data_IF_281467271503
#
_entry.id   IF_281467271503
#
_cell.length_a   1.000
_cell.length_b   1.000
_cell.length_c   1.000
_cell.angle_alpha   90.00
_cell.angle_beta   90.00
_cell.angle_gamma   90.00
#
_symmetry.space_group_name_H-M   'P 1'
#
loop_
_entity.id
_entity.type
_entity.pdbx_description
1 polymer ?
#
# COMPACT_ATOMS: atom_id res chain seq x y z
N UNK A 1 -28.37 -48.88 -1.08
CA UNK A 1 -28.44 -49.35 0.36
C UNK A 1 -27.19 -47.50 0.93
N UNK A 2 -28.07 -47.01 1.46
CA UNK A 2 -27.57 -46.78 3.16
C UNK A 2 -26.31 -45.98 3.61
N UNK A 3 -26.09 -44.83 3.93
CA UNK A 3 -26.82 -44.41 5.53
C UNK A 3 -27.17 -43.28 5.56
N UNK A 4 -28.76 -42.81 6.14
CA UNK A 4 -28.86 -41.55 7.18
C UNK A 4 -27.77 -41.44 7.74
N UNK A 5 -27.55 -39.76 8.33
CA UNK A 5 -27.49 -39.21 9.31
C UNK A 5 -27.40 -37.75 8.89
N UNK A 6 -28.78 -37.04 9.90
CA UNK A 6 -29.02 -35.84 10.27
C UNK A 6 -28.63 -35.49 11.89
N UNK A 7 -28.13 -34.11 11.83
CA UNK A 7 -27.77 -33.88 13.07
C UNK A 7 -28.28 -32.51 13.46
N UNK A 8 -29.13 -32.29 14.35
CA UNK A 8 -29.95 -31.07 14.65
C UNK A 8 -29.19 -29.79 15.58
N UNK A 9 -29.26 -28.65 14.78
CA UNK A 9 -29.20 -27.56 15.62
C UNK A 9 -28.99 -27.26 17.29
N UNK A 10 -28.47 -26.83 17.75
CA UNK A 10 -29.00 -25.93 19.39
C UNK A 10 -28.51 -24.49 19.24
N UNK A 11 -29.27 -23.41 19.67
CA UNK A 11 -29.31 -22.11 19.65
C UNK A 11 -28.67 -21.83 21.41
N UNK A 12 -28.67 -20.51 21.23
CA UNK A 12 -28.08 -19.53 22.84
C UNK A 12 -26.68 -19.17 22.95
N UNK A 13 -26.64 -17.93 23.53
CA UNK A 13 -27.34 -17.04 23.96
C UNK A 13 -26.52 -15.51 23.87
N UNK A 14 -27.24 -14.39 24.12
CA UNK A 14 -26.46 -13.47 24.20
C UNK A 14 -25.97 -12.88 25.64
N UNK A 15 -24.82 -12.15 25.78
CA UNK A 15 -24.61 -11.02 26.43
C UNK A 15 -24.13 -10.81 27.95
N UNK A 16 -23.51 -10.41 29.25
CA UNK A 16 -23.36 -8.96 28.76
C UNK A 16 -22.22 -8.41 29.43
N UNK A 17 -22.09 -7.21 29.00
CA UNK A 17 -20.76 -6.64 29.44
C UNK A 17 -21.09 -6.17 30.83
N UNK A 18 -19.88 -6.04 31.61
CA UNK A 18 -19.74 -5.72 33.02
C UNK A 18 -18.84 -4.13 32.96
N UNK A 19 -19.22 -2.83 32.96
CA UNK A 19 -18.90 -1.91 33.43
C UNK A 19 -18.98 -1.74 35.04
N UNK A 20 -18.17 -1.69 35.83
CA UNK A 20 -18.00 -1.22 37.23
C UNK A 20 -17.12 -0.18 37.56
N UNK A 21 -18.12 0.96 37.94
CA UNK A 21 -17.47 2.15 38.17
C UNK A 21 -16.90 2.24 39.93
N UNK A 22 -16.34 3.04 40.53
CA UNK A 22 -16.31 3.23 42.31
C UNK A 22 -15.00 3.41 42.57
N UNK A 23 -14.09 4.20 43.05
CA UNK A 23 -14.08 5.32 43.99
C UNK A 23 -13.06 4.90 45.38
N UNK A 24 -12.08 5.25 44.93
CA UNK A 24 -11.47 6.63 45.97
C UNK A 24 -10.73 6.73 47.19
N UNK A 25 -9.99 6.80 47.45
CA UNK A 25 -9.33 7.54 48.70
C UNK A 25 -7.98 7.81 48.77
N UNK A 26 -7.61 8.87 48.44
CA UNK A 26 -6.72 10.11 49.42
C UNK A 26 -5.26 9.62 49.92
N UNK A 27 -4.33 9.93 49.78
CA UNK A 27 -3.71 11.64 50.51
C UNK A 27 -2.30 11.84 50.10
N UNK A 28 -2.07 12.68 49.18
CA UNK A 28 -1.34 13.92 49.73
C UNK A 28 -0.68 14.80 48.82
N UNK A 29 -0.81 16.12 48.25
CA UNK A 29 -0.85 17.20 48.90
C UNK A 29 0.93 17.50 49.32
N UNK A 30 1.80 18.38 48.65
CA UNK A 30 1.52 19.95 48.31
C UNK A 30 2.78 20.00 47.70
N UNK A 31 2.72 20.58 46.64
CA UNK A 31 2.60 22.34 46.25
C UNK A 31 3.55 22.93 47.24
N UNK A 32 4.47 24.11 47.10
CA UNK A 32 4.53 24.95 46.00
C UNK A 32 5.30 26.07 46.44
N UNK A 33 5.80 26.86 44.96
CA UNK A 33 6.02 28.38 45.58
C UNK A 33 7.74 28.46 45.48
N UNK A 34 7.77 29.29 44.14
CA UNK A 34 8.73 30.18 43.91
C UNK A 34 8.52 31.32 44.84
N UNK A 35 10.18 32.24 45.06
CA UNK A 35 10.05 33.87 44.68
C UNK A 35 11.26 33.62 45.31
N UNK A 36 12.12 35.05 44.57
CA UNK A 36 12.83 36.19 44.63
C UNK A 36 13.12 36.64 46.07
N UNK A 37 14.29 37.38 46.36
CA UNK A 37 14.70 38.73 46.83
C UNK A 37 15.50 38.40 48.02
N UNK A 38 16.92 39.41 47.58
CA UNK A 38 17.91 39.92 48.44
C UNK A 38 17.70 40.58 50.10
N UNK A 39 18.98 40.22 50.82
CA UNK A 39 19.37 41.44 51.61
C UNK A 39 20.67 40.89 52.60
N UNK A 40 21.22 41.46 52.52
CA UNK A 40 22.82 41.81 53.70
C UNK A 40 23.60 41.09 53.98
N UNK A 41 24.87 41.61 53.44
CA UNK A 41 26.32 41.12 54.53
C UNK A 41 26.53 41.82 55.75
N UNK A 42 27.30 41.66 56.67
CA UNK A 42 28.60 41.29 56.46
C UNK A 42 29.54 40.56 57.51
N UNK A 43 30.59 39.96 56.27
CA UNK A 43 32.04 39.81 57.52
C UNK A 43 32.44 38.90 58.53
N UNK A 44 33.65 38.18 58.24
CA UNK A 44 34.15 37.83 58.93
C UNK A 44 36.06 37.61 58.12
N UNK A 45 36.97 38.57 58.50
CA UNK A 45 38.33 38.18 58.40
C UNK A 45 39.12 37.45 58.16
N UNK A 46 39.85 36.36 57.46
CA UNK A 46 41.14 35.52 58.10
C UNK A 46 41.27 35.06 56.52
N UNK A 47 42.47 35.46 56.07
CA UNK A 47 43.66 35.56 56.00
C UNK A 47 44.64 34.51 56.39
N UNK A 48 45.36 34.89 55.22
CA UNK A 48 46.68 33.20 55.11
C UNK A 48 47.03 32.93 54.02
N UNK A 49 48.41 33.47 53.34
CA UNK A 49 49.25 33.50 52.44
C UNK A 49 49.41 32.17 52.39
N UNK A 50 50.08 31.78 50.91
CA UNK A 50 51.42 30.71 50.97
C UNK A 50 50.53 29.33 50.16
N UNK A 51 50.14 28.69 48.57
CA UNK A 51 51.74 28.33 48.11
C UNK A 51 51.57 28.72 46.65
N UNK A 52 52.71 29.10 46.38
CA UNK A 52 52.95 29.33 44.84
C UNK A 52 54.09 28.30 44.58
N UNK A 53 53.63 27.95 43.08
CA UNK A 53 54.63 27.23 42.15
C UNK A 53 53.77 25.64 42.12
N UNK A 54 53.07 25.54 41.09
CA UNK A 54 52.81 23.74 39.76
C UNK A 54 52.42 24.55 38.49
N UNK A 55 52.96 25.73 38.19
CA UNK A 55 52.74 25.68 36.98
C UNK A 55 53.67 24.89 36.06
N UNK A 56 53.38 23.74 36.08
CA UNK A 56 54.19 22.54 35.38
C UNK A 56 53.14 21.86 34.51
N UNK A 57 53.35 21.71 33.32
CA UNK A 57 52.76 21.55 32.15
C UNK A 57 51.90 19.77 31.96
N UNK A 58 50.63 20.42 32.65
CA UNK A 58 49.64 19.37 32.04
C UNK A 58 48.85 19.85 30.66
N UNK A 59 50.13 20.06 29.81
CA UNK A 59 49.43 19.69 28.21
C UNK A 59 48.84 18.04 28.22
N UNK A 60 47.95 17.86 29.21
CA UNK A 60 47.56 16.23 29.15
C UNK A 60 46.92 16.86 27.55
N UNK A 61 46.90 16.21 26.51
CA UNK A 61 47.00 16.41 25.15
C UNK A 61 45.34 15.54 25.40
N UNK A 62 44.27 16.37 25.46
CA UNK A 62 43.10 15.84 24.84
C UNK A 62 43.03 15.50 23.26
N UNK A 63 43.88 13.75 23.32
CA UNK A 63 43.54 13.55 21.89
C UNK A 63 41.84 13.40 22.24
N UNK A 64 41.58 14.20 21.22
CA UNK A 64 39.99 14.32 20.68
C UNK A 64 40.62 12.97 19.77
N UNK A 65 39.52 12.18 19.87
CA UNK A 65 39.42 10.62 19.36
C UNK A 65 38.75 11.11 18.45
N UNK A 66 39.39 11.75 17.19
CA UNK A 66 38.66 11.72 16.44
C UNK A 66 37.48 10.47 15.59
N UNK A 67 36.49 11.17 15.35
CA UNK A 67 35.98 10.61 15.17
C UNK A 67 36.02 9.52 13.78
N UNK A 68 35.89 8.17 13.74
CA UNK A 68 36.42 7.51 12.70
C UNK A 68 35.87 7.80 11.53
N UNK A 69 36.96 8.36 10.23
CA UNK A 69 36.45 8.49 9.28
C UNK A 69 34.90 7.74 8.35
N UNK A 70 34.65 8.52 7.82
CA UNK A 70 33.04 8.32 6.99
C UNK A 70 33.71 7.45 6.17
N UNK A 71 32.50 5.94 6.04
CA UNK A 71 32.78 5.34 4.98
C UNK A 71 33.20 5.88 4.12
N UNK A 72 33.71 5.47 3.10
CA UNK A 72 34.30 5.46 1.13
C UNK A 72 32.97 5.37 0.70
N UNK A 73 32.52 5.65 -0.67
CA UNK A 73 31.07 4.99 -1.38
C UNK A 73 32.19 3.92 -1.66
N UNK A 74 32.92 3.36 -1.90
CA UNK A 74 33.03 2.29 -2.62
C UNK A 74 32.96 1.42 -1.23
N UNK A 75 33.24 1.35 -0.23
CA UNK A 75 32.65 0.61 1.72
C UNK A 75 31.41 0.71 1.51
N UNK A 76 30.50 1.73 0.72
CA UNK A 76 28.87 1.44 1.22
C UNK A 76 28.34 0.51 0.12
N UNK A 77 28.69 0.79 -0.93
CA UNK A 77 28.54 -0.21 -2.02
C UNK A 77 28.91 -1.35 -1.49
N UNK A 78 29.99 -2.22 -1.41
CA UNK A 78 30.62 -3.31 -0.85
C UNK A 78 29.64 -3.33 0.31
N UNK A 79 29.28 -2.77 1.34
CA UNK A 79 28.38 -2.99 1.99
C UNK A 79 27.21 -3.81 2.04
N UNK A 80 26.40 -2.70 0.95
CA UNK A 80 24.91 -2.48 0.69
C UNK A 80 25.14 -4.07 -0.31
N UNK A 81 25.92 -4.24 -0.97
CA UNK A 81 26.06 -5.43 -2.00
C UNK A 81 25.76 -6.36 -0.94
N UNK A 82 26.87 -6.74 0.32
CA UNK A 82 26.82 -7.45 0.99
C UNK A 82 25.74 -8.34 1.46
N UNK A 83 24.99 -6.93 2.08
CA UNK A 83 23.55 -6.99 2.45
C UNK A 83 22.59 -7.94 1.69
N UNK A 84 22.52 -6.98 0.28
CA UNK A 84 21.61 -7.57 -0.84
C UNK A 84 21.20 -9.43 -0.35
N UNK A 85 22.91 -9.65 -0.65
CA UNK A 85 23.35 -11.24 -0.94
C UNK A 85 22.53 -11.73 0.39
N UNK A 86 22.71 -11.11 1.48
CA UNK A 86 22.70 -11.60 2.79
C UNK A 86 20.91 -12.20 2.97
N UNK A 87 20.54 -10.99 2.36
CA UNK A 87 18.98 -11.02 2.76
C UNK A 87 18.37 -11.65 1.25
N UNK A 88 19.19 -12.40 0.45
CA UNK A 88 19.06 -13.04 -0.51
C UNK A 88 18.12 -12.09 -2.10
N UNK A 89 18.01 -11.30 -1.77
CA UNK A 89 17.99 -10.16 -2.90
C UNK A 89 18.77 -10.17 -4.46
N UNK A 90 17.99 -10.80 -5.15
CA UNK A 90 19.01 -10.49 -6.61
C UNK A 90 18.64 -9.31 -7.04
N UNK A 91 19.81 -7.82 -6.89
CA UNK A 91 20.21 -6.84 -7.35
C UNK A 91 21.41 -6.48 -7.98
N UNK A 92 21.25 -6.18 -9.64
CA UNK A 92 22.69 -5.69 -9.98
C UNK A 92 22.15 -4.00 -9.78
N UNK A 93 23.30 -3.92 -8.37
CA UNK A 93 23.65 -2.81 -7.84
C UNK A 93 24.51 -1.45 -8.54
N UNK A 94 23.33 -0.52 -9.03
CA UNK A 94 23.84 0.76 -9.55
C UNK A 94 24.00 1.79 -8.80
N UNK A 95 23.74 1.70 -7.58
CA UNK A 95 24.07 3.02 -6.89
C UNK A 95 23.78 2.71 -5.20
N UNK A 96 24.56 3.13 -3.90
CA UNK A 96 24.30 2.87 -3.12
C UNK A 96 24.34 4.03 -1.97
N UNK A 97 23.70 4.46 -1.04
CA UNK A 97 24.71 5.19 0.25
C UNK A 97 23.91 4.70 1.36
N UNK A 98 24.41 5.11 2.74
CA UNK A 98 24.47 4.74 4.26
C UNK A 98 23.57 6.23 4.82
N UNK A 99 22.39 6.06 4.60
CA UNK A 99 21.64 7.34 5.83
C UNK A 99 21.90 6.98 6.93
N UNK A 100 22.48 6.11 7.60
CA UNK A 100 22.85 6.59 9.02
C UNK A 100 21.96 4.70 10.02
N UNK A 101 22.06 4.85 10.78
CA UNK A 101 21.93 3.38 11.98
C UNK A 101 20.55 3.58 12.31
N UNK A 102 20.17 2.17 12.61
CA UNK A 102 19.14 2.08 13.22
C UNK A 102 19.34 1.44 14.30
N UNK A 103 19.53 1.79 15.56
CA UNK A 103 19.89 1.50 17.29
C UNK A 103 21.65 1.45 16.75
N UNK A 104 22.64 0.54 16.92
CA UNK A 104 23.44 -0.17 16.23
C UNK A 104 23.95 -0.57 14.82
N UNK A 105 22.62 -1.11 14.14
CA UNK A 105 22.48 -1.70 12.84
C UNK A 105 22.63 -0.33 11.48
N UNK A 106 23.83 -0.59 10.84
CA UNK A 106 24.00 -0.16 9.77
C UNK A 106 22.63 0.12 8.87
N UNK A 107 22.48 1.56 8.65
CA UNK A 107 21.27 1.32 7.61
C UNK A 107 21.75 1.66 5.59
N UNK A 108 21.51 1.07 5.10
CA UNK A 108 22.00 0.97 3.25
C UNK A 108 21.02 1.50 2.63
N UNK A 109 20.81 2.15 1.81
CA UNK A 109 19.95 2.09 0.23
C UNK A 109 20.40 2.14 -0.47
N UNK A 110 19.93 1.03 -1.83
CA UNK A 110 20.42 0.36 -3.02
C UNK A 110 19.65 0.60 -3.79
N UNK A 111 20.00 1.02 -5.08
CA UNK A 111 19.17 1.34 -6.22
C UNK A 111 19.71 -0.28 -7.46
N UNK A 112 19.41 -0.59 -7.99
CA UNK A 112 19.40 -1.64 -8.74
C UNK A 112 19.04 -1.64 -10.07
N UNK A 113 19.71 -1.95 -11.24
CA UNK A 113 19.27 -2.09 -12.69
C UNK A 113 18.15 -3.06 -12.90
N UNK A 114 18.31 -4.34 -12.38
CA UNK A 114 17.09 -5.06 -12.89
C UNK A 114 15.68 -5.73 -11.85
N UNK A 115 15.73 -4.75 -11.50
CA UNK A 115 14.55 -4.36 -9.77
C UNK A 115 14.64 -3.33 -9.12
N UNK A 116 13.16 -3.37 -8.38
CA UNK A 116 13.07 -1.90 -7.70
C UNK A 116 14.31 -1.77 -6.73
N UNK A 117 14.61 -0.73 -5.97
CA UNK A 117 15.56 -0.25 -4.59
C UNK A 117 14.91 -0.83 -3.41
N UNK A 118 15.89 -0.90 -2.43
CA UNK A 118 15.97 -1.32 -1.17
C UNK A 118 16.08 -0.50 -0.11
N UNK A 119 16.11 -0.45 0.99
CA UNK A 119 16.40 -0.15 2.14
C UNK A 119 16.54 -1.53 2.84
N UNK A 120 17.66 -1.40 3.54
CA UNK A 120 18.91 -2.50 4.19
C UNK A 120 18.89 -2.23 5.24
N UNK A 121 18.72 -3.26 6.66
CA UNK A 121 19.06 -3.27 7.79
C UNK A 121 20.28 -3.97 7.78
N UNK A 122 21.55 -3.92 8.44
CA UNK A 122 22.20 -5.00 8.83
C UNK A 122 22.03 -5.53 10.18
N UNK A 123 21.22 -6.24 10.04
CA UNK A 123 20.85 -6.72 11.55
C UNK A 123 21.48 -8.29 11.26
N UNK A 124 20.92 -8.90 12.25
CA UNK A 124 20.92 -10.25 12.57
C UNK A 124 19.34 -11.02 12.61
N UNK A 125 18.41 -11.52 11.83
CA UNK A 125 18.71 -11.58 10.35
C UNK A 125 18.71 -10.42 9.82
N UNK A 126 19.40 -10.25 8.57
CA UNK A 126 19.30 -9.07 7.74
C UNK A 126 17.81 -8.59 7.15
N UNK A 127 17.76 -7.55 7.11
CA UNK A 127 16.09 -7.04 6.85
C UNK A 127 16.17 -6.21 5.63
N UNK A 128 15.53 -6.44 4.52
CA UNK A 128 15.59 -5.59 3.41
C UNK A 128 14.36 -4.96 3.27
N UNK A 129 13.65 -4.04 2.83
CA UNK A 129 12.58 -3.56 2.31
C UNK A 129 12.66 -2.41 1.28
N UNK A 130 11.91 -3.09 0.61
CA UNK A 130 11.12 -2.05 -1.31
C UNK A 130 11.26 -0.83 -0.84
N UNK A 131 11.71 0.01 -1.47
CA UNK A 131 11.41 1.47 -1.91
C UNK A 131 10.12 1.47 -2.46
N UNK A 132 9.19 1.14 -3.39
CA UNK A 132 7.90 0.40 -3.43
C UNK A 132 7.53 0.68 -2.51
N UNK A 133 7.35 -0.47 -1.42
CA UNK A 133 6.36 -0.72 -0.27
C UNK A 133 6.64 0.60 0.62
N UNK A 134 7.97 0.96 1.07
CA UNK A 134 7.97 2.18 2.02
C UNK A 134 7.12 3.07 1.17
N UNK A 135 7.60 3.79 0.24
CA UNK A 135 6.51 4.54 -0.43
C UNK A 135 4.92 4.85 -0.25
N UNK A 136 4.48 3.34 -0.68
CA UNK A 136 3.51 3.39 -0.98
C UNK A 136 2.84 3.51 0.39
N UNK A 137 2.96 2.59 1.36
CA UNK A 137 2.76 2.84 3.19
C UNK A 137 2.53 4.29 3.73
N UNK A 138 3.77 4.61 3.38
CA UNK A 138 3.91 6.36 3.76
C UNK A 138 2.69 6.75 2.80
N UNK A 139 2.43 6.85 1.87
CA UNK A 139 1.40 7.95 0.95
C UNK A 139 0.05 7.40 1.74
N UNK A 140 -0.34 6.20 1.55
CA UNK A 140 -1.28 5.69 3.14
C UNK A 140 -1.60 6.30 4.19
N UNK A 141 -0.22 5.93 4.76
CA UNK A 141 -0.52 6.93 6.68
C UNK A 141 -0.66 8.14 6.74
N UNK A 142 0.05 9.02 5.86
CA UNK A 142 -0.11 10.48 5.44
C UNK A 142 -1.37 10.75 4.85
N UNK A 143 -1.92 9.88 4.37
CA UNK A 143 -3.40 10.10 3.78
C UNK A 143 -4.13 10.11 4.83
N UNK A 144 -4.12 9.74 6.18
CA UNK A 144 -5.07 9.44 7.42
C UNK A 144 -4.58 10.40 8.22
N UNK A 145 -3.28 10.99 8.21
CA UNK A 145 -2.59 11.54 9.01
C UNK A 145 -1.32 12.05 8.43
N UNK A 146 -1.45 13.59 8.11
CA UNK A 146 -0.84 14.43 6.82
C UNK A 146 0.75 14.67 8.06
N UNK A 147 0.36 14.85 9.20
CA UNK A 147 1.75 14.93 10.03
C UNK A 147 2.60 13.28 10.51
N UNK A 148 1.87 12.54 10.00
CA UNK A 148 2.45 11.40 10.49
C UNK A 148 3.98 10.90 10.18
N UNK A 149 4.80 10.41 10.91
CA UNK A 149 5.88 9.86 11.14
C UNK A 149 5.92 8.79 10.23
N UNK A 150 6.43 8.78 9.43
CA UNK A 150 6.49 6.97 8.21
C UNK A 150 8.07 6.36 8.38
N UNK A 151 8.50 6.93 9.47
CA UNK A 151 10.13 6.14 9.32
C UNK A 151 10.92 6.23 8.36
N UNK A 152 11.97 5.63 7.99
CA UNK A 152 13.17 5.43 7.00
C UNK A 152 12.65 5.41 5.74
N UNK A 153 12.38 6.24 4.86
CA UNK A 153 12.26 6.01 3.02
C UNK A 153 13.55 6.66 2.25
N UNK A 154 13.03 5.81 1.36
CA UNK A 154 14.14 5.94 0.67
C UNK A 154 14.73 7.15 -0.15
N UNK A 155 15.83 7.95 -0.57
CA UNK A 155 16.60 9.02 -0.75
C UNK A 155 17.16 8.86 -1.80
N UNK A 156 17.33 7.92 -2.64
CA UNK A 156 18.31 7.68 -3.83
C UNK A 156 17.03 8.60 -5.12
N UNK A 157 17.63 8.96 -5.90
CA UNK A 157 16.71 9.67 -6.76
C UNK A 157 15.83 8.53 -7.91
N UNK A 158 17.22 7.67 -8.01
CA UNK A 158 16.79 6.34 -8.71
C UNK A 158 15.60 5.14 -8.16
N UNK A 159 15.24 5.35 -6.98
CA UNK A 159 14.64 4.59 -6.29
C UNK A 159 13.19 5.53 -6.16
N UNK A 160 12.98 6.88 -6.30
CA UNK A 160 12.20 7.61 -6.48
C UNK A 160 10.75 8.07 -7.42
N UNK A 161 11.02 6.51 -8.80
CA UNK A 161 10.37 6.13 -9.87
C UNK A 161 9.09 5.46 -10.25
N UNK A 162 8.40 5.48 -8.49
CA UNK A 162 7.23 4.35 -8.66
C UNK A 162 6.50 4.52 -9.81
N UNK A 163 6.09 5.09 -10.47
CA UNK A 163 5.40 5.58 -11.77
C UNK A 163 5.75 4.39 -12.79
N UNK A 164 7.37 4.76 -12.94
CA UNK A 164 7.83 4.32 -13.72
C UNK A 164 8.37 2.44 -13.79
N UNK A 165 8.62 2.00 -12.53
CA UNK A 165 8.50 1.19 -11.61
C UNK A 165 7.71 -0.38 -11.61
N UNK A 166 6.63 0.18 -11.33
CA UNK A 166 5.10 -0.36 -11.28
C UNK A 166 4.64 -0.03 -12.91
N UNK A 167 4.69 0.57 -13.53
CA UNK A 167 4.06 0.53 -14.92
C UNK A 167 4.93 -0.19 -15.64
N UNK A 168 6.15 -0.38 -15.49
CA UNK A 168 7.14 -1.63 -16.19
C UNK A 168 6.40 -3.33 -15.89
N UNK A 169 6.26 -3.22 -14.57
CA UNK A 169 5.80 -4.28 -13.94
C UNK A 169 4.28 -4.98 -14.61
N UNK A 170 3.18 -3.46 -14.48
CA UNK A 170 2.14 -3.93 -15.03
C UNK A 170 2.00 -4.37 -16.94
N UNK A 171 2.98 -3.47 -17.50
CA UNK A 171 3.26 -4.34 -18.54
C UNK A 171 3.87 -5.38 -19.03
N UNK A 172 4.78 -5.99 -18.02
CA UNK A 172 5.08 -7.49 -18.34
C UNK A 172 3.77 -8.74 -17.47
N UNK A 173 3.33 -7.74 -16.98
CA UNK A 173 1.92 -8.57 -16.16
C UNK A 173 0.82 -8.66 -17.66
N UNK A 174 0.83 -7.59 -18.84
CA UNK A 174 0.33 -7.97 -19.75
C UNK A 174 -0.88 -6.89 -19.89
N UNK A 175 -0.38 -5.84 -18.86
CA UNK A 175 -1.46 -4.00 -19.04
C UNK A 175 -1.21 -3.83 -20.03
N UNK A 176 -2.30 -3.08 -20.89
CA UNK A 176 -2.27 -2.42 -22.46
C UNK A 176 -1.81 -1.04 -22.22
N UNK A 177 -2.84 -0.61 -21.47
CA UNK A 177 -3.46 1.11 -21.29
C UNK A 177 -1.76 1.17 -20.95
N UNK A 178 -2.03 2.99 -21.35
CA UNK A 178 -0.67 4.04 -20.48
C UNK A 178 -1.23 4.22 -19.53
N UNK A 179 -0.44 3.81 -18.59
CA UNK A 179 -0.49 4.21 -17.14
C UNK A 179 0.58 5.47 -16.75
N UNK A 180 -0.67 6.33 -15.88
CA UNK A 180 -0.05 7.92 -15.38
C UNK A 180 -0.51 7.79 -13.74
N UNK A 181 -0.69 6.81 -13.11
CA UNK A 181 -0.57 6.67 -11.80
C UNK A 181 -0.34 5.38 -11.61
N UNK A 182 0.21 5.22 -10.44
CA UNK A 182 0.90 3.89 -9.19
C UNK A 182 1.28 3.87 -8.49
N UNK A 183 0.69 2.92 -7.73
CA UNK A 183 1.50 3.12 -5.67
C UNK A 183 0.80 1.47 -5.48
N UNK A 184 2.00 1.38 -4.24
CA UNK A 184 1.62 0.01 -3.53
C UNK A 184 0.34 0.38 -2.37
N UNK A 185 -0.68 -0.09 -2.66
CA UNK A 185 -1.81 -0.35 -1.66
C UNK A 185 -1.76 -1.13 -0.84
N UNK A 186 -0.77 -2.07 -0.30
CA UNK A 186 -0.92 -2.67 1.03
C UNK A 186 -0.82 -4.01 0.43
N UNK A 187 -0.65 -5.40 1.13
CA UNK A 187 -1.04 -6.44 0.93
C UNK A 187 -2.24 -7.75 1.12
N UNK A 188 -2.56 -8.53 -0.20
CA UNK A 188 -3.64 -9.32 -0.04
C UNK A 188 -3.76 -10.20 1.15
N UNK A 189 -4.66 -11.20 1.32
CA UNK A 189 -4.83 -11.76 2.35
C UNK A 189 -3.88 -12.76 2.36
N UNK A 190 -3.53 -13.00 0.75
CA UNK A 190 -2.07 -14.40 1.05
C UNK A 190 -0.76 -13.49 1.18
N UNK A 191 -0.85 -12.18 1.88
CA UNK A 191 0.47 -11.24 2.37
C UNK A 191 1.23 -11.39 0.87
N UNK A 192 1.23 -11.03 -0.22
CA UNK A 192 1.66 -10.23 -1.37
C UNK A 192 1.18 -9.25 -1.21
N UNK A 193 2.14 -8.49 -1.92
CA UNK A 193 2.48 -6.71 -2.23
C UNK A 193 1.62 -6.54 -3.57
N UNK A 194 0.04 -6.14 -3.33
CA UNK A 194 -0.78 -5.45 -4.61
C UNK A 194 0.08 -3.35 -4.70
N UNK A 195 -0.27 -3.76 -6.12
CA UNK A 195 0.01 -2.55 -6.52
C UNK A 195 -1.41 -1.85 -7.13
N UNK A 196 -1.52 -0.66 -6.97
CA UNK A 196 -2.63 -0.06 -8.19
C UNK A 196 -2.18 0.86 -8.91
N UNK A 197 -2.56 0.62 -10.33
CA UNK A 197 -2.25 1.41 -11.53
C UNK A 197 -3.41 1.92 -12.27
N UNK A 198 -3.35 3.34 -12.27
CA UNK A 198 -4.76 4.10 -12.73
C UNK A 198 -3.46 4.12 -14.15
N UNK A 199 -4.93 4.11 -15.13
CA UNK A 199 -4.46 4.37 -16.89
C UNK A 199 -4.82 5.68 -17.46
N UNK A 200 -4.49 6.46 -18.57
CA UNK A 200 -5.14 7.36 -18.54
C UNK A 200 -6.01 7.12 -19.94
N UNK A 201 -7.13 7.81 -19.36
CA UNK A 201 -8.29 7.37 -19.68
C UNK A 201 -9.18 5.87 -20.20
N UNK A 202 -8.75 5.25 -19.56
CA UNK A 202 -8.57 3.28 -19.99
C UNK A 202 -9.12 2.85 -18.50
N UNK A 203 -9.42 1.78 -18.25
CA UNK A 203 -9.81 1.27 -16.59
C UNK A 203 -8.45 0.82 -16.47
N UNK A 204 -8.23 0.93 -14.91
CA UNK A 204 -6.77 0.78 -14.38
C UNK A 204 -6.88 -0.84 -13.62
N UNK A 205 -5.56 -1.08 -13.10
CA UNK A 205 -5.57 -2.62 -12.70
C UNK A 205 -5.04 -2.14 -11.00
N UNK A 206 -5.32 -3.59 -10.46
CA UNK A 206 -4.87 -3.95 -9.42
C UNK A 206 -3.63 -5.00 -10.35
N UNK A 207 -2.62 -4.99 -9.54
CA UNK A 207 -0.99 -6.05 -9.91
C UNK A 207 -0.68 -6.72 -8.44
N UNK A 208 -0.60 -7.72 -8.33
CA UNK A 208 -0.31 -8.63 -7.09
C UNK A 208 0.87 -9.29 -7.47
N UNK A 209 1.86 -9.26 -6.63
CA UNK A 209 2.78 -10.05 -6.78
C UNK A 209 3.09 -11.41 -6.39
N UNK A 210 2.79 -11.76 -7.09
CA UNK A 210 3.15 -13.43 -6.79
C UNK A 210 4.22 -14.34 -6.54
N UNK A 211 4.60 -15.44 -5.74
CA UNK A 211 5.88 -16.22 -5.68
C UNK A 211 6.38 -16.18 -7.19
N UNK A 212 6.02 -16.27 -8.21
CA UNK A 212 6.39 -16.31 -9.77
C UNK A 212 4.89 -15.25 -10.44
N UNK A 213 5.68 -14.63 -10.80
CA UNK A 213 4.98 -13.45 -12.10
C UNK A 213 4.27 -12.49 -11.03
N UNK A 214 2.85 -12.10 -12.15
CA UNK A 214 1.87 -11.32 -11.49
C UNK A 214 0.65 -12.05 -11.89
N UNK A 215 -0.34 -11.64 -10.68
CA UNK A 215 -1.58 -11.67 -11.49
C UNK A 215 -2.51 -9.64 -11.54
N UNK A 216 -2.87 -10.18 -12.72
CA UNK A 216 -3.27 -8.68 -12.88
C UNK A 216 -4.92 -8.60 -12.68
N UNK A 217 -5.44 -7.77 -12.22
CA UNK A 217 -7.17 -7.77 -12.30
C UNK A 217 -7.89 -6.58 -12.91
N UNK A 218 -8.45 -6.07 -13.22
CA UNK A 218 -8.80 -5.28 -14.01
C UNK A 218 -9.86 -4.49 -12.90
N UNK A 219 -9.96 -3.31 -12.83
CA UNK A 219 -10.36 -2.25 -12.08
C UNK A 219 -11.89 -2.76 -11.84
N UNK A 220 -12.88 -2.74 -13.05
CA UNK A 220 -14.25 -3.94 -12.68
C UNK A 220 -14.42 -5.08 -11.94
N UNK A 221 -13.08 -6.01 -12.17
CA UNK A 221 -13.38 -7.11 -11.42
C UNK A 221 -12.72 -6.67 -10.01
N UNK A 222 -12.19 -5.95 -9.91
CA UNK A 222 -11.48 -5.36 -8.49
C UNK A 222 -12.67 -5.07 -7.28
N UNK A 223 -13.69 -4.16 -8.20
CA UNK A 223 -14.33 -3.46 -7.35
C UNK A 223 -15.94 -4.52 -7.41
N UNK A 224 -15.92 -6.05 -8.13
CA UNK A 224 -16.60 -6.78 -7.90
C UNK A 224 -16.58 -7.78 -6.91
N UNK A 225 -15.08 -7.69 -6.11
CA UNK A 225 -14.98 -8.54 -5.00
C UNK A 225 -14.61 -7.84 -3.63
N UNK A 226 -15.03 -6.54 -3.70
CA UNK A 226 -15.23 -5.60 -2.82
C UNK A 226 -13.57 -4.58 -3.12
N UNK A 227 -12.93 -4.59 -3.36
CA UNK A 227 -11.76 -3.83 -3.85
C UNK A 227 -12.31 -2.98 -3.75
N UNK A 228 -11.37 -1.67 -3.79
CA UNK A 228 -11.51 -0.67 -4.66
C UNK A 228 -10.22 0.24 -5.60
N UNK A 229 -10.35 1.20 -6.38
CA UNK A 229 -9.66 1.88 -7.18
C UNK A 229 -9.76 2.90 -7.25
N UNK A 230 -8.77 3.62 -6.92
CA UNK A 230 -8.64 5.29 -6.27
C UNK A 230 -7.85 5.80 -7.34
N UNK A 231 -7.44 5.12 -8.59
CA UNK A 231 -6.96 5.51 -9.60
C UNK A 231 -7.87 5.10 -10.93
N UNK A 232 -9.04 4.97 -10.73
CA UNK A 232 -9.80 4.52 -11.86
C UNK A 232 -11.16 5.35 -11.64
N UNK A 233 -11.47 6.11 -12.56
CA UNK A 233 -12.97 6.45 -12.43
C UNK A 233 -14.09 5.85 -13.13
N UNK A 234 -15.59 6.27 -12.49
CA UNK A 234 -16.14 5.44 -13.36
C UNK A 234 -16.58 5.49 -14.55
N UNK A 235 -16.00 6.54 -15.23
CA UNK A 235 -16.33 7.20 -16.75
C UNK A 235 -15.04 6.13 -17.26
N UNK A 236 -14.03 6.23 -16.97
CA UNK A 236 -13.39 5.32 -17.64
C UNK A 236 -13.08 3.72 -17.40
N UNK A 237 -14.38 3.20 -16.47
CA UNK A 237 -14.08 1.78 -16.59
C UNK A 237 -15.51 1.90 -17.70
N UNK A 238 -16.40 2.40 -17.18
CA UNK A 238 -17.50 2.62 -18.39
C UNK A 238 -17.28 2.90 -20.12
N UNK A 239 -16.53 3.58 -20.01
CA UNK A 239 -15.61 3.89 -21.61
C UNK A 239 -14.71 3.09 -21.83
N UNK A 240 -13.86 1.94 -21.10
CA UNK A 240 -13.06 1.52 -21.82
C UNK A 240 -14.14 0.03 -21.93
N UNK A 241 -14.76 -0.35 -21.01
CA UNK A 241 -16.31 -1.38 -21.39
C UNK A 241 -16.49 -1.42 -22.85
N UNK A 242 -17.03 0.10 -22.94
CA UNK A 242 -17.69 0.06 -23.84
C UNK A 242 -17.22 0.26 -25.45
N UNK A 243 -15.77 0.70 -25.06
CA UNK A 243 -14.79 0.49 -26.35
C UNK A 243 -14.98 -1.53 -26.25
N UNK A 244 -15.16 -2.15 -25.48
CA UNK A 244 -15.59 -4.13 -25.34
C UNK A 244 -16.33 -4.34 -26.06
N UNK A 245 -17.65 -3.22 -26.11
CA UNK A 245 -18.93 -3.53 -27.09
C UNK A 245 -18.96 -3.62 -28.58
N UNK A 246 -17.66 -2.78 -29.25
CA UNK A 246 -17.33 -2.38 -30.51
C UNK A 246 -17.90 -3.65 -31.43
N UNK A 247 -18.67 -3.86 -32.67
CA UNK A 247 -18.46 -4.57 -33.20
C UNK A 247 -19.78 -5.57 -32.64
N UNK A 248 -20.39 -5.33 -32.12
CA UNK A 248 -21.15 -6.26 -31.50
C UNK A 248 -23.08 -5.63 -31.56
N UNK A 249 -24.18 -6.08 -31.31
CA UNK A 249 -25.20 -5.39 -31.47
C UNK A 249 -25.20 -4.60 -30.35
N UNK A 250 -24.82 -4.71 -29.52
CA UNK A 250 -24.45 -3.31 -28.27
C UNK A 250 -23.62 -2.51 -28.37
N UNK A 251 -23.14 -2.42 -29.79
CA UNK A 251 -22.03 -1.36 -29.90
C UNK A 251 -22.45 0.17 -29.33
N UNK A 252 -23.60 0.13 -30.02
CA UNK A 252 -24.62 1.99 -29.69
C UNK A 252 -24.94 2.23 -28.16
N UNK A 253 -24.59 1.25 -27.30
CA UNK A 253 -24.63 1.39 -25.95
C UNK A 253 -23.61 2.35 -25.21
N UNK A 254 -24.39 3.57 -24.98
CA UNK A 254 -23.80 4.58 -23.82
C UNK A 254 -23.30 3.91 -22.71
N UNK A 255 -22.53 3.60 -22.50
CA UNK A 255 -22.55 2.90 -21.06
C UNK A 255 -22.48 4.06 -19.95
N UNK A 256 -23.13 3.48 -19.11
CA UNK A 256 -23.11 4.33 -17.92
C UNK A 256 -22.91 3.62 -16.56
N UNK A 257 -23.35 2.48 -16.67
CA UNK A 257 -22.53 1.70 -15.36
C UNK A 257 -22.30 0.33 -16.11
N UNK A 258 -20.94 0.08 -15.23
CA UNK A 258 -20.81 -2.01 -15.65
C UNK A 258 -20.78 -2.46 -14.23
N UNK A 259 -20.47 -3.84 -14.34
CA UNK A 259 -20.02 -4.36 -13.42
C UNK A 259 -20.24 -6.50 -13.80
N UNK A 260 -19.07 -6.90 -12.89
CA UNK A 260 -19.05 -8.31 -13.09
C UNK A 260 -19.97 -8.77 -12.40
N UNK A 261 -20.50 -9.87 -13.27
CA UNK A 261 -21.58 -10.48 -12.56
C UNK A 261 -21.13 -12.26 -12.46
N UNK A 262 -19.70 -12.42 -12.91
CA UNK A 262 -18.83 -13.80 -12.91
C UNK A 262 -17.85 -14.55 -13.99
N UNK A 263 -17.34 -15.42 -13.32
CA UNK A 263 -16.31 -15.79 -14.48
C UNK A 263 -16.34 -16.95 -14.06
N UNK A 264 -16.04 -18.08 -15.45
CA UNK A 264 -15.51 -19.28 -15.21
C UNK A 264 -14.45 -19.32 -16.40
N UNK A 265 -13.55 -20.87 -16.14
CA UNK A 265 -12.86 -21.52 -17.85
C UNK A 265 -13.20 -20.75 -18.93
N UNK A 266 -14.55 -20.95 -18.90
CA UNK A 266 -14.63 -20.05 -20.26
C UNK A 266 -14.95 -18.46 -20.69
N UNK A 267 -14.71 -17.86 -19.61
CA UNK A 267 -14.53 -16.20 -19.66
C UNK A 267 -15.44 -15.55 -18.56
N UNK A 268 -15.74 -14.50 -18.81
CA UNK A 268 -16.46 -13.26 -17.88
C UNK A 268 -17.77 -13.07 -18.59
N UNK A 269 -18.93 -12.98 -17.48
CA UNK A 269 -19.93 -12.70 -18.01
C UNK A 269 -20.18 -10.89 -16.82
N UNK A 270 -20.45 -9.79 -17.80
CA UNK A 270 -20.93 -8.45 -17.07
C UNK A 270 -22.06 -8.14 -17.75
N UNK A 271 -22.48 -7.18 -17.13
CA UNK A 271 -23.47 -5.97 -17.28
C UNK A 271 -23.70 -5.25 -17.26
N UNK A 272 -23.37 -4.31 -19.16
CA UNK A 272 -23.55 -3.13 -19.11
C UNK A 272 -24.78 -2.67 -18.97
N UNK A 273 -25.04 -1.14 -18.21
CA UNK A 273 -26.21 -0.59 -18.40
C UNK A 273 -26.01 0.72 -19.22
N UNK A 274 -26.88 0.75 -20.26
CA UNK A 274 -26.95 1.84 -21.49
C UNK A 274 -27.16 3.31 -20.59
N UNK A 275 -26.97 4.16 -20.95
CA UNK A 275 -27.38 5.67 -20.53
C UNK A 275 -28.97 5.61 -21.10
N UNK A 276 -29.46 5.41 -22.01
CA UNK A 276 -30.53 4.92 -22.18
C UNK A 276 -31.42 4.17 -21.36
N UNK A 277 -32.62 4.80 -20.70
CA UNK A 277 -33.88 4.19 -19.90
C UNK A 277 -34.28 2.74 -20.46
N UNK A 278 -34.29 1.60 -19.22
CA UNK A 278 -34.35 0.33 -19.55
C UNK A 278 -33.07 -0.29 -20.32
N UNK A 279 -32.10 0.49 -21.44
CA UNK A 279 -31.46 -0.70 -22.02
C UNK A 279 -30.21 -0.61 -21.31
N UNK A 280 -29.68 -2.17 -21.45
CA UNK A 280 -28.61 -2.74 -20.62
C UNK A 280 -28.35 -4.13 -21.48
N UNK A 281 -27.63 -4.71 -21.62
CA UNK A 281 -26.60 -5.98 -22.04
C UNK A 281 -26.02 -6.68 -20.86
N UNK A 282 -26.29 -8.05 -20.96
CA UNK A 282 -24.77 -9.11 -20.38
C UNK A 282 -24.13 -8.98 -21.59
N UNK A 283 -22.74 -9.22 -21.44
CA UNK A 283 -21.57 -9.28 -22.54
C UNK A 283 -20.50 -10.64 -21.93
N UNK A 284 -20.10 -11.10 -23.01
CA UNK A 284 -19.77 -12.54 -22.51
C UNK A 284 -18.65 -12.61 -23.17
N UNK A 285 -17.32 -12.09 -22.01
CA UNK A 285 -15.71 -11.84 -22.86
C UNK A 285 -15.06 -13.43 -22.78
N UNK A 286 -14.23 -13.84 -23.63
CA UNK A 286 -13.14 -14.88 -23.32
C UNK A 286 -11.92 -14.49 -22.64
N UNK A 287 -11.37 -15.37 -22.12
CA UNK A 287 -10.28 -15.61 -21.52
C UNK A 287 -9.40 -13.88 -21.92
N UNK A 288 -9.61 -14.05 -22.68
CA UNK A 288 -8.54 -12.48 -23.51
C UNK A 288 -9.24 -11.39 -23.68
N UNK A 289 -10.23 -11.26 -22.74
CA UNK A 289 -11.25 -9.84 -22.71
C UNK A 289 -11.93 -9.91 -23.98
N UNK A 290 -12.26 -10.10 -25.12
CA UNK A 290 -12.45 -10.47 -26.29
C UNK A 290 -13.97 -10.18 -26.11
N UNK A 291 -15.22 -9.61 -26.23
CA UNK A 291 -16.45 -9.79 -26.16
C UNK A 291 -17.04 -10.61 -27.65
N UNK A 292 -17.48 -12.33 -27.24
CA UNK A 292 -18.14 -13.01 -27.80
C UNK A 292 -19.70 -12.94 -27.79
N UNK A 293 -20.15 -12.51 -27.41
CA UNK A 293 -21.86 -12.80 -26.88
C UNK A 293 -22.12 -11.70 -26.29
N UNK A 294 -23.58 -10.82 -26.57
CA UNK A 294 -24.05 -10.00 -26.21
C UNK A 294 -25.25 -10.36 -25.83
N UNK A 295 -26.29 -10.25 -24.55
CA UNK A 295 -27.63 -10.69 -24.82
C UNK A 295 -28.36 -9.18 -24.15
N UNK A 296 -29.30 -8.73 -24.66
CA UNK A 296 -30.39 -7.79 -24.17
C UNK A 296 -30.87 -8.02 -22.98
N UNK A 297 -30.90 -7.29 -21.76
CA UNK A 297 -31.15 -7.53 -20.36
C UNK A 297 -32.44 -7.76 -20.93
N UNK A 298 -33.65 -7.26 -21.78
CA UNK A 298 -35.18 -7.65 -21.56
C UNK A 298 -35.02 -9.45 -21.75
N UNK A 299 -34.50 -9.78 -22.61
CA UNK A 299 -34.41 -11.40 -22.73
C UNK A 299 -33.35 -12.23 -21.35
N UNK A 300 -32.21 -11.91 -21.14
CA UNK A 300 -31.41 -11.83 -20.38
C UNK A 300 -31.78 -13.03 -19.21
N UNK A 301 -32.99 -12.94 -18.59
CA UNK A 301 -33.26 -13.04 -17.42
C UNK A 301 -32.81 -14.22 -16.55
N UNK A 302 -32.56 -14.75 -16.85
CA UNK A 302 -31.77 -16.68 -16.42
C UNK A 302 -29.89 -17.16 -16.11
N UNK A 303 -29.48 -15.28 -17.29
CA UNK A 303 -28.53 -15.25 -17.54
C UNK A 303 -27.88 -14.73 -15.91
N UNK A 304 -26.86 -15.91 -15.15
CA UNK A 304 -26.37 -15.12 -13.78
C UNK A 304 -27.09 -14.31 -12.91
N UNK A 305 -28.26 -14.90 -12.68
CA UNK A 305 -28.95 -13.89 -11.53
C UNK A 305 -30.00 -12.95 -12.67
N UNK A 306 -29.66 -12.44 -13.86
CA UNK A 306 -30.05 -11.38 -14.85
C UNK A 306 -29.64 -9.97 -14.81
N UNK A 307 -30.15 -9.20 -15.07
CA UNK A 307 -29.79 -7.65 -15.00
C UNK A 307 -29.86 -6.96 -13.75
N UNK A 308 -29.29 -6.59 -13.03
CA UNK A 308 -29.61 -5.95 -11.70
C UNK A 308 -29.21 -4.24 -11.50
N UNK A 309 -28.64 -3.73 -12.76
CA UNK A 309 -27.84 -2.28 -12.93
C UNK A 309 -28.68 -1.76 -13.51
N UNK A 310 -29.70 -2.42 -14.94
CA UNK A 310 -30.91 -2.06 -15.97
C UNK A 310 -32.18 -2.85 -14.78
N UNK A 311 -32.88 -2.20 -14.42
CA UNK A 311 -34.10 -2.09 -14.64
C UNK A 311 -35.24 -2.14 -15.68
N UNK A 312 -35.40 -3.32 -15.98
CA UNK A 312 -36.05 -3.23 -17.07
C UNK A 312 -37.69 -3.33 -17.05
N UNK A 313 -38.00 -2.11 -17.57
CA UNK A 313 -39.49 -2.19 -17.75
C UNK A 313 -40.19 -2.99 -18.31
N UNK A 314 -40.87 -3.80 -17.32
CA UNK A 314 -41.91 -5.06 -17.44
C UNK A 314 -42.40 -5.20 -18.76
N UNK A 315 -41.79 -6.19 -19.32
CA UNK A 315 -42.46 -6.82 -20.60
C UNK A 315 -43.88 -6.44 -20.37
N UNK A 316 -44.73 -5.69 -21.27
CA UNK A 316 -46.17 -5.38 -21.36
C UNK A 316 -47.03 -6.35 -22.06
N UNK A 317 -47.32 -7.08 -20.91
CA UNK A 317 -47.89 -8.88 -21.40
C UNK A 317 -49.15 -8.29 -22.22
N UNK A 318 -49.01 -8.13 -23.41
CA UNK A 318 -49.33 -8.87 -24.35
C UNK A 318 -49.68 -10.36 -24.32
N UNK A 319 -51.13 -9.91 -23.61
CA UNK A 319 -51.87 -12.06 -24.03
C UNK A 319 -52.71 -11.60 -24.70
N UNK A 320 -52.28 -12.62 -25.68
CA UNK A 320 -53.81 -12.53 -26.72
C UNK A 320 -54.96 -13.23 -26.73
#
# INVERSE_FOLDING_TARGET
MAVVGAAVLALGVAQPASAQDGGRSDESSRASGSVSGESVLPGRIGGGRDQRRTRGNGRTAAREQAAPPAATPEEIRAAAQAQLTAANVTCELTEATNPGKIGEAAVYEAACANTEGYILIASTPPQAFGCIELAGTAAITRSRDPNADVGQQCVLPANQNTLAVIGGWARTAGATCTVDEAQAIGKSDDNNMVYEVGCANDNGYWLEKLATGWDLKDCIQVTSMGGACRFTTAEEKNNSFKAKLAGTDAAGCDVSEVRLMGSNGNGSFYEAKCAAEGQGYIARLNNEGVTQQVYPCATAQSIGGGCTLTTAAPAAGGRP
#
